data_IF_916630838422
#
_entry.id   IF_916630838422
#
_cell.length_a   1.000
_cell.length_b   1.000
_cell.length_c   1.000
_cell.angle_alpha   90.00
_cell.angle_beta   90.00
_cell.angle_gamma   90.00
#
_symmetry.space_group_name_H-M   'P 1'
#
loop_
_entity.id
_entity.type
_entity.pdbx_description
1 polymer ?
#
# COMPACT_ATOMS: atom_id res chain seq x y z
N UNK A 1 -29.61 -5.91 -18.36
CA UNK A 1 -28.16 -4.69 -18.56
C UNK A 1 -27.16 -5.99 -18.86
N UNK A 2 -26.68 -5.57 -19.78
CA UNK A 2 -25.51 -6.26 -21.01
C UNK A 2 -24.27 -5.88 -20.13
N UNK A 3 -23.61 -6.74 -19.37
CA UNK A 3 -22.71 -6.36 -18.80
C UNK A 3 -21.40 -6.81 -19.38
N UNK A 4 -20.99 -7.11 -20.59
CA UNK A 4 -20.28 -7.38 -21.45
C UNK A 4 -20.01 -6.08 -22.22
N UNK A 5 -20.75 -5.22 -21.90
CA UNK A 5 -20.44 -3.79 -22.29
C UNK A 5 -19.79 -3.32 -21.53
N UNK A 6 -19.71 -3.41 -19.95
CA UNK A 6 -19.26 -2.45 -18.89
C UNK A 6 -17.87 -2.68 -18.40
N UNK A 7 -18.10 -4.67 -17.93
CA UNK A 7 -17.10 -5.30 -17.30
C UNK A 7 -16.17 -5.65 -17.97
N UNK A 8 -15.10 -5.95 -17.75
CA UNK A 8 -13.70 -6.98 -18.54
C UNK A 8 -13.30 -7.76 -17.27
N UNK A 9 -12.42 -9.13 -18.47
CA UNK A 9 -11.63 -9.78 -17.53
C UNK A 9 -10.07 -9.33 -17.50
N UNK A 10 -9.63 -9.65 -16.44
CA UNK A 10 -8.27 -8.94 -16.96
C UNK A 10 -7.33 -10.59 -16.55
N UNK A 11 -6.65 -10.57 -17.54
CA UNK A 11 -6.10 -11.82 -17.03
C UNK A 11 -3.90 -11.50 -16.84
N UNK A 12 -3.37 -11.76 -16.03
CA UNK A 12 -2.17 -11.03 -16.00
C UNK A 12 -1.34 -11.91 -15.48
N UNK A 13 0.05 -11.85 -16.44
CA UNK A 13 1.43 -12.44 -15.73
C UNK A 13 1.85 -11.27 -15.21
N UNK A 14 2.54 -12.18 -13.76
CA UNK A 14 3.30 -11.35 -12.88
C UNK A 14 4.85 -12.05 -12.69
N UNK A 15 5.67 -11.21 -12.86
CA UNK A 15 6.93 -11.78 -12.03
C UNK A 15 6.76 -10.90 -10.76
N UNK A 16 7.37 -12.34 -9.38
CA UNK A 16 7.31 -11.64 -7.90
C UNK A 16 8.42 -11.75 -7.52
N UNK A 17 8.84 -10.87 -7.13
CA UNK A 17 10.35 -10.91 -6.54
C UNK A 17 10.00 -11.83 -5.11
N UNK A 18 10.74 -12.69 -5.06
CA UNK A 18 11.07 -13.75 -3.88
C UNK A 18 11.93 -13.30 -2.92
N UNK A 19 11.39 -12.26 -1.57
CA UNK A 19 11.84 -11.48 -0.56
C UNK A 19 12.98 -12.20 0.37
N UNK A 20 12.59 -14.06 0.42
CA UNK A 20 13.40 -14.76 0.88
C UNK A 20 14.51 -15.11 0.59
N UNK A 21 14.40 -15.39 -0.94
CA UNK A 21 15.64 -15.52 -1.69
C UNK A 21 15.39 -14.52 -3.06
N UNK A 22 16.23 -13.36 -3.12
CA UNK A 22 16.47 -12.36 -3.91
C UNK A 22 16.79 -12.95 -5.00
N UNK A 23 17.40 -14.20 -4.99
CA UNK A 23 18.56 -14.42 -6.57
C UNK A 23 17.42 -15.68 -7.31
N UNK A 24 16.67 -16.29 -6.65
CA UNK A 24 15.79 -17.19 -7.22
C UNK A 24 14.69 -15.97 -7.52
N UNK A 25 14.91 -15.23 -8.46
CA UNK A 25 14.57 -14.02 -9.29
C UNK A 25 13.20 -14.94 -10.04
N UNK A 26 11.92 -14.33 -9.68
CA UNK A 26 10.85 -14.31 -10.69
C UNK A 26 10.24 -15.82 -10.85
N UNK A 27 9.77 -16.54 -9.81
CA UNK A 27 8.55 -17.50 -10.24
C UNK A 27 7.49 -16.55 -10.87
N UNK A 28 7.48 -16.67 -12.43
CA UNK A 28 6.25 -16.24 -13.04
C UNK A 28 4.35 -16.56 -12.79
N UNK A 29 3.80 -15.93 -12.13
CA UNK A 29 2.78 -16.47 -12.13
C UNK A 29 1.57 -16.11 -12.80
N UNK A 30 0.26 -16.64 -13.01
CA UNK A 30 -0.87 -16.25 -13.64
C UNK A 30 -2.07 -15.78 -12.52
N UNK A 31 -2.34 -14.92 -12.59
CA UNK A 31 -3.84 -14.49 -12.00
C UNK A 31 -4.97 -13.74 -12.92
N UNK A 32 -6.41 -13.46 -12.53
CA UNK A 32 -7.32 -13.40 -12.85
C UNK A 32 -7.77 -12.22 -12.19
N UNK A 33 -8.54 -11.42 -12.44
CA UNK A 33 -9.62 -10.54 -11.84
C UNK A 33 -10.35 -9.78 -13.01
N UNK A 34 -11.21 -8.75 -12.34
CA UNK A 34 -12.33 -7.95 -13.10
C UNK A 34 -11.75 -6.61 -12.93
N UNK A 35 -11.98 -5.59 -13.82
CA UNK A 35 -12.39 -4.45 -14.01
C UNK A 35 -13.48 -3.99 -14.48
N UNK A 36 -13.60 -2.55 -14.62
CA UNK A 36 -14.56 -1.48 -15.50
C UNK A 36 -14.57 -0.46 -15.88
N UNK A 37 -15.08 -0.10 -17.01
CA UNK A 37 -14.61 0.56 -17.93
C UNK A 37 -14.85 2.63 -16.87
N UNK A 38 -14.14 3.21 -17.19
CA UNK A 38 -14.51 4.47 -16.83
C UNK A 38 -14.32 5.60 -17.92
N UNK A 39 -13.61 5.12 -18.30
CA UNK A 39 -13.82 5.96 -19.95
C UNK A 39 -13.28 4.81 -21.23
N UNK A 40 -13.29 5.29 -22.52
CA UNK A 40 -13.26 4.18 -23.09
C UNK A 40 -12.04 3.60 -23.38
N UNK A 41 -11.31 3.87 -23.11
CA UNK A 41 -9.85 3.93 -23.21
C UNK A 41 -9.66 3.32 -21.28
N UNK A 42 -10.00 3.61 -20.80
CA UNK A 42 -9.46 3.47 -18.86
C UNK A 42 -10.39 2.54 -18.52
N UNK A 43 -9.50 1.79 -17.92
CA UNK A 43 -10.27 0.28 -17.25
C UNK A 43 -10.07 0.85 -15.36
N UNK A 44 -11.23 0.85 -14.61
CA UNK A 44 -10.57 0.88 -13.45
C UNK A 44 -10.18 -0.66 -12.46
N UNK A 45 -9.69 -1.23 -11.74
CA UNK A 45 -9.39 -2.53 -11.07
C UNK A 45 -8.24 -1.99 -10.08
N UNK A 46 -8.49 -3.24 -9.14
CA UNK A 46 -7.48 -3.62 -8.14
C UNK A 46 -5.76 -3.08 -8.00
N UNK A 47 -5.37 -2.47 -7.51
CA UNK A 47 -4.06 -2.70 -7.57
C UNK A 47 -3.28 -4.25 -7.15
N UNK A 48 -3.40 -4.98 -6.47
CA UNK A 48 -3.12 -6.22 -6.14
C UNK A 48 -3.72 -7.49 -7.51
N UNK A 49 -4.40 -7.10 -8.42
CA UNK A 49 -4.58 -7.97 -9.59
C UNK A 49 -3.96 -7.23 -10.81
N UNK A 50 -2.86 -6.20 -10.90
CA UNK A 50 -1.77 -5.69 -11.71
C UNK A 50 -0.49 -5.97 -11.22
N UNK A 51 -0.39 -6.52 -10.17
CA UNK A 51 1.19 -6.43 -9.19
C UNK A 51 2.31 -7.35 -9.80
N UNK A 52 3.41 -6.13 -10.07
CA UNK A 52 3.94 -7.12 -10.63
C UNK A 52 3.81 -7.47 -12.23
N UNK A 53 2.96 -7.04 -12.51
CA UNK A 53 2.79 -7.23 -13.92
C UNK A 53 3.75 -7.34 -15.63
N UNK A 54 3.84 -8.40 -16.10
CA UNK A 54 4.86 -8.14 -17.04
C UNK A 54 3.83 -8.03 -18.39
N UNK A 55 2.74 -8.37 -18.28
CA UNK A 55 1.83 -8.54 -19.21
C UNK A 55 0.65 -8.34 -18.59
N UNK A 56 -0.26 -7.58 -19.39
CA UNK A 56 -2.16 -7.59 -18.92
C UNK A 56 -2.51 -7.81 -19.87
N UNK A 57 -3.71 -8.96 -20.22
CA UNK A 57 -4.77 -9.33 -21.15
C UNK A 57 -6.02 -9.07 -20.82
N UNK A 58 -6.65 -7.85 -21.64
CA UNK A 58 -7.93 -7.16 -21.67
C UNK A 58 -9.38 -8.02 -22.57
N UNK A 59 -9.93 -8.88 -21.75
CA UNK A 59 -10.70 -9.75 -22.34
C UNK A 59 -12.29 -9.13 -22.30
N UNK A 60 -13.11 -8.33 -23.06
CA UNK A 60 -14.49 -8.39 -23.08
C UNK A 60 -15.21 -8.80 -24.34
N UNK A 61 -16.60 -8.67 -24.27
CA UNK A 61 -17.35 -9.29 -25.23
C UNK A 61 -17.32 -10.63 -25.96
N UNK A 62 -16.47 -11.38 -25.08
CA UNK A 62 -16.35 -12.78 -25.64
C UNK A 62 -15.24 -12.21 -27.22
N UNK A 63 -14.33 -11.21 -26.98
CA UNK A 63 -13.75 -10.67 -28.00
C UNK A 63 -12.15 -10.96 -28.08
N UNK A 64 -11.20 -11.23 -28.81
CA UNK A 64 -9.97 -11.58 -28.89
C UNK A 64 -9.57 -10.82 -27.45
N UNK A 65 -8.13 -11.15 -26.71
CA UNK A 65 -7.57 -10.89 -26.24
C UNK A 65 -6.72 -9.17 -26.15
N UNK A 66 -6.78 -8.21 -25.93
CA UNK A 66 -5.90 -6.85 -26.08
C UNK A 66 -5.43 -6.94 -25.29
N UNK A 67 -3.90 -6.13 -25.24
CA UNK A 67 -3.13 -5.30 -24.36
C UNK A 67 -3.78 -4.61 -23.53
N UNK A 68 -3.35 -4.56 -22.48
CA UNK A 68 -3.46 -3.21 -21.48
C UNK A 68 -2.26 -2.83 -20.99
N UNK A 69 -2.12 -1.50 -20.21
CA UNK A 69 -1.28 -1.26 -19.72
C UNK A 69 -1.20 -0.62 -18.54
N UNK A 70 -0.65 -0.26 -17.70
CA UNK A 70 -0.74 0.58 -16.87
C UNK A 70 -0.64 2.12 -16.40
N UNK A 71 -1.51 2.52 -16.23
CA UNK A 71 -1.28 4.24 -16.17
C UNK A 71 -1.16 4.78 -15.21
N UNK A 72 -2.05 4.30 -13.99
CA UNK A 72 -1.45 5.20 -12.93
C UNK A 72 -1.97 3.66 -11.43
N UNK A 73 -1.41 3.39 -10.34
CA UNK A 73 -1.27 2.84 -9.27
C UNK A 73 -1.81 3.41 -7.70
N UNK A 74 -2.63 3.18 -7.07
CA UNK A 74 -2.68 3.60 -5.78
C UNK A 74 -2.87 2.48 -4.87
N UNK A 75 -1.65 2.23 -4.54
CA UNK A 75 -1.25 1.00 -3.87
C UNK A 75 -1.66 1.42 -2.17
N UNK A 76 -2.03 2.12 -1.69
CA UNK A 76 -2.79 2.54 -0.20
C UNK A 76 -4.10 2.48 0.03
N UNK A 77 -5.00 2.18 -1.33
CA UNK A 77 -6.27 1.99 -1.84
C UNK A 77 -6.57 0.78 -2.42
N UNK A 78 -5.37 0.28 -2.79
CA UNK A 78 -6.10 -1.03 -3.69
C UNK A 78 -6.34 -0.84 -4.60
N UNK A 79 -5.99 0.51 -5.64
CA UNK A 79 -6.94 0.53 -6.88
C UNK A 79 -5.91 1.00 -7.83
N UNK A 80 -6.06 0.77 -9.30
CA UNK A 80 -5.43 0.66 -10.06
C UNK A 80 -6.35 1.26 -11.49
N UNK A 81 -5.44 1.87 -12.28
CA UNK A 81 -6.25 2.38 -14.02
C UNK A 81 -5.21 1.27 -14.86
N UNK A 82 -5.98 0.84 -15.77
CA UNK A 82 -5.36 0.60 -16.95
C UNK A 82 -5.74 0.71 -18.15
N UNK A 83 -4.73 1.30 -18.85
CA UNK A 83 -5.17 2.02 -20.55
C UNK A 83 -4.98 0.90 -21.57
N UNK A 84 -6.19 0.77 -22.48
CA UNK A 84 -5.90 0.38 -24.23
C UNK A 84 -6.10 1.21 -25.20
N UNK A 85 -5.30 0.30 -25.89
CA UNK A 85 -5.23 1.01 -27.43
C UNK A 85 -6.68 1.86 -27.97
N UNK A 86 -6.58 2.89 -28.31
CA UNK A 86 -7.54 3.77 -28.66
C UNK A 86 -8.79 2.66 -29.92
N UNK A 87 -7.55 2.15 -30.86
CA UNK A 87 -8.01 1.36 -32.25
C UNK A 87 -8.79 0.10 -31.87
N UNK A 88 -8.63 -0.19 -30.30
CA UNK A 88 -9.66 -1.10 -29.90
C UNK A 88 -11.41 -0.70 -29.58
N UNK A 89 -11.13 0.96 -29.17
CA UNK A 89 -12.67 1.11 -29.13
C UNK A 89 -13.45 0.99 -30.15
N UNK A 90 -14.78 0.26 -29.73
CA UNK A 90 -16.23 -0.15 -30.16
C UNK A 90 -16.92 0.78 -29.51
N UNK A 91 -17.72 1.52 -30.55
CA UNK A 91 -19.05 2.31 -30.05
C UNK A 91 -20.04 1.59 -28.88
N UNK A 92 -19.65 0.62 -28.58
CA UNK A 92 -20.58 -0.75 -27.73
C UNK A 92 -19.78 -0.45 -26.36
N UNK A 93 -18.88 0.45 -26.18
CA UNK A 93 -18.21 0.22 -24.82
C UNK A 93 -19.10 1.23 -23.55
N UNK A 94 -19.91 0.75 -22.56
CA UNK A 94 -20.63 1.05 -21.62
C UNK A 94 -19.76 1.90 -20.44
N UNK A 95 -19.91 2.79 -19.98
CA UNK A 95 -19.26 3.66 -18.62
C UNK A 95 -20.64 3.75 -17.27
N UNK A 96 -20.15 2.99 -16.43
CA UNK A 96 -21.19 2.92 -15.42
C UNK A 96 -21.26 5.31 -14.42
N UNK A 97 -22.07 4.87 -14.05
CA UNK A 97 -22.02 5.95 -13.88
C UNK A 97 -21.85 5.88 -12.15
N UNK A 98 -21.35 6.85 -11.46
CA UNK A 98 -20.71 6.51 -10.05
C UNK A 98 -22.03 7.33 -9.30
N UNK A 99 -22.54 6.55 -8.06
CA UNK A 99 -22.98 7.39 -7.12
C UNK A 99 -22.27 7.43 -5.19
N UNK A 100 -22.27 8.48 -5.06
CA UNK A 100 -21.88 8.63 -3.64
C UNK A 100 -22.58 9.03 -2.66
N UNK A 101 -23.63 9.74 -3.06
CA UNK A 101 -24.51 10.28 -2.17
C UNK A 101 -25.77 9.31 -1.12
N UNK A 102 -26.14 7.80 -1.66
CA UNK A 102 -27.38 6.77 -1.76
C UNK A 102 -26.62 5.90 -1.04
N UNK A 103 -25.48 5.94 -0.77
CA UNK A 103 -24.96 4.06 -0.12
C UNK A 103 -25.53 4.26 1.57
N UNK A 104 -26.69 3.63 2.04
CA UNK A 104 -26.76 3.19 2.89
C UNK A 104 -27.24 2.06 3.67
N UNK A 105 -26.63 1.12 4.80
CA UNK A 105 -26.86 0.09 5.36
C UNK A 105 -27.92 -0.63 4.67
N UNK A 106 -27.91 -1.88 4.70
CA UNK A 106 -29.24 -2.89 4.38
C UNK A 106 -29.39 -2.43 3.25
N UNK A 107 -28.68 -1.41 2.24
CA UNK A 107 -29.45 -0.90 0.45
C UNK A 107 -28.80 -2.25 -0.25
N UNK A 108 -29.60 -2.58 -0.97
CA UNK A 108 -29.23 -3.82 -1.94
C UNK A 108 -27.95 -3.64 -2.65
N UNK A 109 -27.23 -4.39 -3.40
CA UNK A 109 -26.38 -4.42 -3.90
C UNK A 109 -26.04 -5.99 -4.40
N UNK A 110 -24.70 -5.20 -5.61
CA UNK A 110 -24.70 -6.53 -6.85
C UNK A 110 -23.01 -6.29 -7.22
N UNK A 111 -22.37 -7.42 -6.80
CA UNK A 111 -20.91 -7.46 -7.39
C UNK A 111 -21.31 -7.95 -8.70
N UNK A 112 -20.50 -7.39 -10.08
CA UNK A 112 -20.17 -7.65 -11.02
C UNK A 112 -18.67 -8.30 -11.43
N UNK A 113 -18.41 -9.79 -12.31
CA UNK A 113 -16.69 -10.45 -12.71
C UNK A 113 -16.63 -11.20 -12.72
N UNK A 114 -16.09 -11.86 -12.71
CA UNK A 114 -15.22 -12.93 -13.35
C UNK A 114 -14.44 -14.22 -11.85
N UNK A 115 -15.54 -14.05 -11.10
CA UNK A 115 -14.69 -15.37 -10.09
C UNK A 115 -14.22 -16.78 -10.43
N UNK A 116 -13.14 -17.02 -9.86
CA UNK A 116 -12.77 -18.32 -9.89
C UNK A 116 -12.33 -18.67 -11.54
N UNK A 117 -11.61 -17.66 -12.19
CA UNK A 117 -11.51 -17.05 -13.70
C UNK A 117 -11.87 -17.67 -14.80
N UNK A 118 -13.69 -17.78 -14.45
CA UNK A 118 -14.61 -17.64 -15.34
C UNK A 118 -14.58 -17.34 -16.38
N UNK A 119 -15.41 -17.93 -17.89
CA UNK A 119 -15.47 -16.95 -18.73
C UNK A 119 -16.53 -16.21 -19.38
N UNK A 120 -17.47 -16.23 -18.26
CA UNK A 120 -18.29 -15.83 -18.64
C UNK A 120 -18.78 -15.13 -16.75
N UNK A 121 -19.30 -13.74 -17.06
CA UNK A 121 -19.63 -12.68 -16.31
C UNK A 121 -20.84 -13.61 -15.27
N UNK A 122 -20.33 -13.22 -13.90
CA UNK A 122 -20.96 -13.21 -12.94
C UNK A 122 -22.18 -12.87 -11.97
N UNK A 123 -22.93 -12.42 -11.36
CA UNK A 123 -23.53 -11.77 -11.09
C UNK A 123 -23.56 -11.85 -8.92
N UNK A 124 -23.37 -11.91 -8.39
CA UNK A 124 -24.34 -11.90 -6.69
C UNK A 124 -24.26 -10.94 -6.34
N UNK A 125 -25.75 -11.32 -5.46
CA UNK A 125 -26.64 -10.40 -5.06
C UNK A 125 -26.65 -10.31 -2.96
N UNK A 126 -26.64 -9.06 -2.56
CA UNK A 126 -26.38 -8.84 -1.05
C UNK A 126 -26.94 -7.46 -0.74
N UNK A 127 -26.40 -6.90 0.50
CA UNK A 127 -26.60 -6.06 0.68
C UNK A 127 -25.30 -5.22 1.67
N UNK A 128 -25.27 -4.15 1.88
CA UNK A 128 -24.43 -3.03 2.56
C UNK A 128 -24.67 -3.77 4.03
N UNK A 129 -23.62 -4.67 4.44
CA UNK A 129 -23.51 -5.21 5.97
C UNK A 129 -23.01 -3.87 6.93
N UNK A 130 -22.33 -3.22 6.48
CA UNK A 130 -21.72 -1.73 6.82
C UNK A 130 -20.63 -1.14 6.39
N UNK A 131 -19.49 -0.48 7.36
CA UNK A 131 -18.51 0.03 7.22
C UNK A 131 -17.44 -0.44 7.41
N UNK A 132 -16.23 -0.89 7.31
CA UNK A 132 -15.07 -1.42 8.48
C UNK A 132 -13.92 -0.73 7.73
N UNK A 133 -13.16 0.19 8.47
CA UNK A 133 -11.82 0.73 8.01
C UNK A 133 -11.55 1.65 6.78
N UNK A 134 -13.02 2.29 6.81
CA UNK A 134 -13.15 3.14 5.57
C UNK A 134 -13.81 2.53 3.96
N UNK A 135 -14.01 0.85 4.23
CA UNK A 135 -14.24 0.23 3.19
C UNK A 135 -15.89 -0.07 3.36
N UNK A 136 -16.74 -0.44 2.21
CA UNK A 136 -17.45 -1.24 2.34
C UNK A 136 -17.85 -2.27 2.44
N UNK A 137 -18.56 -3.04 3.93
CA UNK A 137 -18.96 -4.29 4.22
C UNK A 137 -20.02 -4.66 3.19
N UNK A 138 -20.03 -5.48 2.30
CA UNK A 138 -21.18 -6.79 1.97
C UNK A 138 -21.10 -7.99 2.33
N UNK A 139 -22.09 -8.71 2.28
CA UNK A 139 -22.55 -10.38 3.03
C UNK A 139 -22.69 -10.93 0.80
N UNK A 140 -22.63 -10.17 -0.03
CA UNK A 140 -22.80 -10.20 -1.71
C UNK A 140 -21.28 -11.35 -1.72
N UNK A 141 -21.94 -12.41 -1.94
CA UNK A 141 -20.52 -13.54 -2.30
C UNK A 141 -19.33 -12.90 -3.30
N UNK A 142 -17.79 -12.71 -2.41
CA UNK A 142 -16.67 -12.49 -3.66
C UNK A 142 -15.76 -13.81 -3.69
N UNK A 143 -15.01 -13.93 -4.48
CA UNK A 143 -14.47 -14.92 -4.72
C UNK A 143 -13.23 -14.25 -5.15
N UNK A 144 -12.05 -15.12 -5.35
CA UNK A 144 -10.66 -14.86 -6.48
C UNK A 144 -11.54 -14.50 -7.70
N UNK A 145 -11.21 -13.65 -8.33
CA UNK A 145 -11.67 -13.44 -9.31
C UNK A 145 -12.36 -11.70 -9.82
N UNK A 146 -13.63 -11.93 -8.78
CA UNK A 146 -14.34 -10.88 -8.42
C UNK A 146 -13.38 -9.57 -7.97
N UNK A 147 -12.04 -9.61 -7.68
CA UNK A 147 -11.61 -8.14 -7.33
C UNK A 147 -11.70 -7.54 -8.55
N UNK A 148 -11.58 -6.08 -8.46
CA UNK A 148 -11.04 -5.12 -9.50
C UNK A 148 -12.85 -4.82 -10.19
N UNK A 149 -13.65 -5.54 -10.26
CA UNK A 149 -15.20 -5.48 -10.44
C UNK A 149 -16.21 -4.08 -9.63
N UNK A 150 -17.12 -4.06 -10.34
CA UNK A 150 -17.66 -2.97 -9.51
C UNK A 150 -18.66 -3.66 -8.75
N UNK A 151 -18.45 -2.90 -7.20
CA UNK A 151 -20.11 -3.08 -6.21
C UNK A 151 -20.93 -1.93 -7.06
N UNK A 152 -22.11 -2.51 -7.31
CA UNK A 152 -23.38 -1.45 -7.73
C UNK A 152 -24.69 -1.62 -7.17
N UNK A 153 -25.30 -0.42 -7.26
CA UNK A 153 -26.70 -0.50 -7.30
C UNK A 153 -27.68 -0.09 -7.76
N UNK A 154 -29.11 -0.93 -7.94
CA UNK A 154 -29.97 -0.35 -8.56
C UNK A 154 -30.38 1.03 -8.24
N UNK A 155 -30.54 2.09 -9.02
CA UNK A 155 -31.37 3.14 -9.00
C UNK A 155 -32.63 2.75 -9.75
N UNK A 156 -33.49 2.97 -8.47
CA UNK A 156 -34.84 2.25 -8.76
C UNK A 156 -35.83 3.29 -9.50
N UNK A 157 -35.48 4.97 -9.48
CA UNK A 157 -36.05 6.03 -10.19
C UNK A 157 -35.78 5.99 -11.57
N UNK A 158 -34.68 5.51 -11.73
CA UNK A 158 -33.88 5.45 -13.13
C UNK A 158 -33.59 4.41 -14.11
N UNK A 159 -33.95 3.31 -13.10
CA UNK A 159 -33.75 2.11 -13.54
C UNK A 159 -32.44 1.55 -14.09
N UNK A 160 -31.23 2.42 -13.81
CA UNK A 160 -29.77 2.28 -13.87
C UNK A 160 -28.81 1.33 -12.77
N UNK A 161 -28.06 0.75 -13.09
CA UNK A 161 -26.79 0.68 -12.19
C UNK A 161 -26.03 1.58 -12.03
N UNK A 162 -25.50 2.28 -10.81
CA UNK A 162 -24.50 2.94 -10.31
C UNK A 162 -23.45 2.09 -9.82
N UNK A 163 -22.25 2.55 -9.98
CA UNK A 163 -21.05 1.87 -9.16
C UNK A 163 -20.82 2.87 -7.46
N UNK A 164 -21.11 1.93 -6.47
CA UNK A 164 -20.58 2.59 -5.32
C UNK A 164 -19.28 2.17 -4.56
N UNK A 165 -18.31 1.08 -5.46
CA UNK A 165 -17.57 0.93 -4.61
C UNK A 165 -16.92 -0.37 -6.02
N UNK A 166 -15.58 -0.39 -5.42
CA UNK A 166 -14.45 -1.43 -6.01
C UNK A 166 -14.65 -2.54 -5.33
N UNK A 167 -14.99 -3.75 -5.92
CA UNK A 167 -14.60 -4.88 -4.82
C UNK A 167 -13.22 -5.55 -4.49
N UNK A 168 -12.87 -5.54 -3.59
CA UNK A 168 -11.49 -6.57 -3.06
C UNK A 168 -11.51 -7.54 -2.77
N UNK A 169 -11.43 -8.51 -2.74
CA UNK A 169 -11.33 -9.91 -1.83
C UNK A 169 -10.93 -9.80 -0.87
N UNK A 170 -11.25 -11.10 0.07
CA UNK A 170 -11.64 -11.12 1.22
C UNK A 170 -10.48 -10.64 2.09
N UNK A 171 -10.80 -10.05 2.97
CA UNK A 171 -8.90 -9.77 3.81
C UNK A 171 -8.75 -11.68 4.67
N UNK A 172 -7.37 -11.72 4.73
CA UNK A 172 -7.28 -13.38 5.28
C UNK A 172 -7.31 -13.20 6.45
N UNK A 173 -8.55 -14.33 6.74
CA UNK A 173 -8.93 -14.60 7.93
C UNK A 173 -10.17 -13.90 8.48
N UNK A 174 -11.27 -13.46 7.40
CA UNK A 174 -12.65 -12.89 8.03
C UNK A 174 -13.31 -14.31 7.62
N UNK A 175 -14.41 -14.29 8.36
CA UNK A 175 -15.33 -15.06 8.36
C UNK A 175 -15.80 -15.47 7.29
N UNK A 176 -16.68 -16.57 6.52
CA UNK A 176 -17.46 -16.79 5.58
C UNK A 176 -18.39 -15.80 5.54
N UNK A 177 -18.78 -15.35 4.09
CA UNK A 177 -19.54 -14.18 3.55
C UNK A 177 -19.49 -13.05 4.14
N UNK A 178 -18.12 -12.58 4.63
CA UNK A 178 -17.53 -11.22 4.42
C UNK A 178 -17.01 -10.66 2.88
N UNK A 179 -17.57 -9.33 2.44
CA UNK A 179 -16.53 -9.17 0.97
C UNK A 179 -16.88 -7.42 1.28
N UNK A 180 -15.54 -7.07 0.87
CA UNK A 180 -15.13 -5.58 1.41
C UNK A 180 -14.88 -4.81 -0.22
N UNK A 181 -15.49 -3.66 -0.18
CA UNK A 181 -14.72 -2.87 -1.48
C UNK A 181 -14.66 -1.63 -1.17
N UNK A 182 -13.73 -0.96 -1.91
CA UNK A 182 -13.01 0.15 -2.00
C UNK A 182 -14.04 1.84 -2.44
N UNK A 183 -14.67 2.48 -1.65
CA UNK A 183 -15.62 3.16 -1.84
C UNK A 183 -15.46 4.14 -3.21
N UNK A 184 -16.72 4.07 -4.18
CA UNK A 184 -16.34 4.69 -5.41
C UNK A 184 -15.89 6.58 -5.44
N UNK A 185 -16.45 6.92 -4.52
CA UNK A 185 -15.92 8.24 -4.17
C UNK A 185 -14.48 8.44 -3.79
N UNK A 186 -14.08 7.69 -2.87
CA UNK A 186 -12.66 6.99 -2.88
C UNK A 186 -11.18 7.58 -4.22
N UNK A 187 -11.91 6.70 -5.49
CA UNK A 187 -11.85 6.69 -6.52
C UNK A 187 -11.80 8.28 -7.39
N UNK A 188 -12.89 8.76 -6.94
CA UNK A 188 -13.56 9.95 -7.53
C UNK A 188 -12.28 11.55 -7.34
N UNK A 189 -11.98 11.62 -5.44
CA UNK A 189 -10.80 12.42 -4.98
C UNK A 189 -9.90 11.91 -5.42
N UNK A 190 -9.53 10.75 -5.90
CA UNK A 190 -7.83 10.30 -6.42
C UNK A 190 -8.30 10.97 -7.99
N UNK A 191 -8.84 10.34 -8.61
CA UNK A 191 -9.04 11.11 -9.86
C UNK A 191 -9.50 12.48 -10.21
N UNK A 192 -9.74 13.79 -9.14
CA UNK A 192 -9.74 14.52 -9.66
C UNK A 192 -8.55 14.99 -9.78
N UNK A 193 -7.25 14.66 -8.85
CA UNK A 193 -6.19 15.46 -8.86
C UNK A 193 -5.19 14.76 -9.65
N UNK A 194 -5.70 13.90 -10.64
CA UNK A 194 -4.90 13.05 -11.34
C UNK A 194 -4.71 14.36 -13.10
N UNK A 195 -5.85 15.03 -12.63
CA UNK A 195 -5.79 15.74 -14.17
C UNK A 195 -4.05 17.20 -14.24
N UNK A 196 -3.08 17.14 -13.44
CA UNK A 196 -2.11 17.56 -13.62
C UNK A 196 -0.87 16.47 -13.36
N UNK A 197 -1.17 15.54 -12.70
CA UNK A 197 -0.47 14.65 -12.04
C UNK A 197 0.18 13.18 -13.65
N UNK A 198 1.38 12.86 -14.00
CA UNK A 198 1.64 12.47 -15.05
C UNK A 198 2.49 11.03 -13.67
N UNK A 199 2.70 10.93 -12.58
CA UNK A 199 2.86 10.09 -11.55
C UNK A 199 2.04 8.80 -11.52
N UNK A 200 3.15 7.61 -12.33
CA UNK A 200 2.86 6.69 -11.90
C UNK A 200 1.96 6.02 -10.96
N UNK A 201 2.59 6.31 -9.79
CA UNK A 201 2.59 6.23 -8.31
C UNK A 201 1.79 7.17 -7.68
N UNK A 202 0.40 6.92 -6.88
CA UNK A 202 -0.08 8.14 -6.41
C UNK A 202 0.15 7.61 -4.72
N UNK A 203 0.39 8.09 -3.75
CA UNK A 203 0.33 7.76 -1.99
C UNK A 203 -0.43 8.70 -1.96
N UNK A 204 -0.66 7.81 -0.59
CA UNK A 204 -1.68 8.99 0.76
C UNK A 204 -0.78 9.63 1.19
N UNK A 205 -1.25 10.79 1.38
CA UNK A 205 -1.02 11.37 2.47
C UNK A 205 -0.65 11.09 3.86
N UNK A 206 0.32 10.88 4.62
CA UNK A 206 0.52 10.42 6.50
C UNK A 206 0.31 11.31 7.21
N UNK A 207 -0.33 11.08 8.02
CA UNK A 207 -0.35 11.54 9.74
C UNK A 207 0.37 10.60 10.81
N UNK A 208 1.43 10.61 10.94
CA UNK A 208 2.02 10.10 12.25
C UNK A 208 2.20 10.39 13.11
N UNK A 209 1.10 10.22 13.99
CA UNK A 209 1.16 10.62 15.33
C UNK A 209 0.33 9.62 16.33
N UNK A 210 0.91 9.03 17.58
CA UNK A 210 -0.32 8.62 18.14
C UNK A 210 -1.14 9.72 19.00
N UNK A 211 -2.30 8.79 19.35
CA UNK A 211 -3.13 9.61 20.44
C UNK A 211 -4.29 9.12 21.14
N UNK A 212 -4.33 9.63 22.13
CA UNK A 212 -5.17 8.21 23.33
C UNK A 212 -6.64 9.00 22.98
N UNK A 213 -7.55 8.56 23.01
CA UNK A 213 -8.94 8.54 23.34
C UNK A 213 -9.19 9.64 24.94
N UNK A 214 -9.68 10.97 24.58
CA UNK A 214 -9.86 12.03 26.14
C UNK A 214 -11.03 11.07 26.88
N UNK A 215 -10.51 10.11 28.10
CA UNK A 215 -11.68 9.62 28.57
C UNK A 215 -12.25 10.64 29.99
N UNK A 216 -13.70 9.89 30.01
CA UNK A 216 -14.39 10.87 31.17
C UNK A 216 -13.59 11.65 32.17
N UNK A 217 -12.49 10.79 32.84
CA UNK A 217 -11.94 11.24 33.93
C UNK A 217 -11.17 12.26 33.40
N UNK A 218 -10.46 12.60 32.47
CA UNK A 218 -9.83 13.56 31.94
C UNK A 218 -10.66 14.97 31.24
N UNK A 219 -11.74 14.34 30.88
CA UNK A 219 -12.90 15.68 30.58
C UNK A 219 -13.18 16.65 31.85
N UNK A 220 -13.25 15.57 33.25
CA UNK A 220 -13.82 16.01 34.22
C UNK A 220 -12.58 16.92 35.11
N UNK A 221 -11.37 16.71 34.97
CA UNK A 221 -10.47 17.62 35.54
C UNK A 221 -10.41 18.82 34.52
N UNK A 222 -11.11 20.10 35.29
CA UNK A 222 -10.56 20.99 34.70
C UNK A 222 -9.73 21.94 33.74
N UNK A 223 -9.24 20.73 32.94
CA UNK A 223 -8.20 21.10 32.01
C UNK A 223 -9.17 21.86 31.07
N UNK A 224 -10.25 20.93 30.98
CA UNK A 224 -11.12 21.57 29.63
C UNK A 224 -12.49 22.03 30.26
N UNK A 225 -12.48 23.41 30.25
CA UNK A 225 -13.78 24.20 30.65
C UNK A 225 -14.87 23.99 29.34
N UNK A 226 -14.45 23.26 28.89
CA UNK A 226 -15.63 23.23 27.65
C UNK A 226 -16.59 21.53 27.98
N UNK A 227 -17.67 21.84 28.13
CA UNK A 227 -18.47 20.61 28.55
C UNK A 227 -18.89 19.45 27.01
N UNK A 228 -18.12 20.20 25.83
CA UNK A 228 -18.06 19.35 24.66
C UNK A 228 -17.06 17.97 25.11
N UNK A 229 -17.39 17.14 24.14
CA UNK A 229 -16.71 15.58 24.46
C UNK A 229 -15.76 15.73 23.37
N UNK A 230 -15.09 16.61 23.36
CA UNK A 230 -14.18 17.04 21.69
C UNK A 230 -13.05 16.46 21.63
N UNK A 231 -11.91 16.27 20.79
CA UNK A 231 -10.71 16.47 20.64
C UNK A 231 -9.88 14.89 21.12
N UNK A 232 -8.63 14.70 20.72
CA UNK A 232 -8.17 13.61 21.36
C UNK A 232 -6.73 13.93 22.05
N UNK A 233 -5.93 13.13 23.07
CA UNK A 233 -4.51 13.69 23.28
C UNK A 233 -3.63 13.27 22.60
N UNK A 234 -2.66 14.17 22.25
CA UNK A 234 -1.48 13.56 20.87
C UNK A 234 -0.54 12.59 22.09
N UNK A 235 0.10 11.48 21.67
CA UNK A 235 1.18 10.49 22.77
C UNK A 235 2.07 10.55 22.15
N UNK A 236 2.15 10.54 21.03
CA UNK A 236 3.68 10.51 20.48
C UNK A 236 3.29 11.18 18.99
N UNK A 237 4.65 12.03 18.76
CA UNK A 237 5.23 12.60 17.75
C UNK A 237 6.08 12.27 16.59
N UNK A 238 6.15 11.70 16.04
CA UNK A 238 7.54 11.21 15.03
C UNK A 238 8.43 12.66 15.02
N UNK A 239 9.50 13.02 15.21
CA UNK A 239 10.11 14.61 15.06
C UNK A 239 10.68 14.18 13.81
N UNK A 240 10.93 12.58 12.97
CA UNK A 240 11.15 13.22 11.36
C UNK A 240 10.14 13.63 10.35
N UNK A 241 8.82 13.62 10.75
CA UNK A 241 8.18 13.97 10.08
C UNK A 241 7.43 15.08 9.84
N UNK A 242 7.42 16.05 9.03
CA UNK A 242 6.95 17.43 8.93
C UNK A 242 5.95 18.17 9.33
N UNK A 243 5.10 17.32 9.93
CA UNK A 243 3.75 17.92 10.56
C UNK A 243 4.08 17.83 12.27
N UNK A 244 5.65 17.02 12.67
CA UNK A 244 6.34 17.41 14.24
C UNK A 244 6.37 18.83 14.62
N UNK A 245 6.64 19.47 13.33
CA UNK A 245 6.73 20.92 13.94
C UNK A 245 5.75 21.43 14.25
N UNK A 246 4.17 21.48 14.01
CA UNK A 246 3.00 21.63 14.32
C UNK A 246 2.74 21.17 15.63
N UNK A 247 2.94 19.60 15.52
CA UNK A 247 1.66 19.07 16.68
C UNK A 247 2.82 18.42 17.93
N UNK A 248 2.82 18.41 19.37
CA UNK A 248 3.33 18.23 20.02
C UNK A 248 2.56 17.55 21.37
N UNK A 249 4.14 16.32 21.82
CA UNK A 249 3.12 15.72 23.07
C UNK A 249 2.77 16.48 23.50
N UNK A 250 1.58 15.95 24.42
CA UNK A 250 0.20 16.35 25.09
C UNK A 250 -0.69 17.10 24.71
N UNK A 251 -0.29 17.73 23.70
CA UNK A 251 -1.46 18.74 22.90
C UNK A 251 -2.71 17.72 23.05
N UNK A 252 -3.89 18.60 22.52
CA UNK A 252 -5.35 18.17 22.37
C UNK A 252 -5.23 18.45 20.99
N UNK A 253 -5.76 18.02 20.09
CA UNK A 253 -6.16 17.96 18.78
C UNK A 253 -7.52 18.07 18.50
N UNK A 254 -8.02 19.13 18.21
CA UNK A 254 -9.97 19.73 18.00
C UNK A 254 -10.17 19.48 17.29
N UNK A 255 -9.49 19.94 16.08
CA UNK A 255 -10.37 19.75 14.58
C UNK A 255 -9.02 19.72 13.59
N UNK A 256 -9.92 19.27 12.76
CA UNK A 256 -8.85 18.98 11.08
C UNK A 256 -9.86 19.81 10.09
N UNK A 257 -9.32 20.99 9.56
CA UNK A 257 -10.21 21.80 9.03
C UNK A 257 -11.18 22.28 9.89
N UNK A 258 -12.60 22.23 9.28
CA UNK A 258 -13.74 22.90 9.69
C UNK A 258 -14.65 21.50 10.37
N UNK A 259 -13.89 20.45 10.68
CA UNK A 259 -14.17 19.08 11.23
C UNK A 259 -13.62 18.69 12.30
N UNK A 260 -14.93 18.60 13.69
CA UNK A 260 -14.46 18.30 14.63
C UNK A 260 -14.57 17.04 15.11
N UNK A 261 -13.23 16.79 16.13
CA UNK A 261 -12.60 15.52 16.62
C UNK A 261 -13.44 14.90 17.66
N UNK A 262 -14.27 13.89 17.56
CA UNK A 262 -14.54 13.56 18.58
C UNK A 262 -13.45 12.67 19.61
N UNK A 263 -14.21 12.61 20.89
CA UNK A 263 -13.16 12.29 22.18
C UNK A 263 -12.61 10.95 21.44
N UNK A 264 -13.40 10.15 20.76
CA UNK A 264 -12.73 8.80 20.51
C UNK A 264 -11.79 8.54 19.45
N UNK A 265 -11.18 9.89 18.92
CA UNK A 265 -10.99 9.95 17.67
C UNK A 265 -11.43 10.18 16.05
N UNK A 266 -12.53 9.96 15.72
CA UNK A 266 -13.37 9.81 14.90
C UNK A 266 -13.68 11.58 14.24
N UNK A 267 -14.32 11.47 12.72
CA UNK A 267 -14.59 12.76 12.10
C UNK A 267 -15.63 12.65 11.50
N UNK A 268 -16.65 13.18 11.11
CA UNK A 268 -18.18 12.84 10.35
C UNK A 268 -17.63 13.75 9.42
N UNK A 269 -17.91 12.98 8.02
CA UNK A 269 -18.21 14.01 6.80
C UNK A 269 -19.71 13.83 6.46
N UNK A 270 -20.46 14.37 5.47
CA UNK A 270 -21.41 14.67 5.34
C UNK A 270 -22.00 13.78 4.45
N UNK A 271 -20.60 13.95 3.50
CA UNK A 271 -20.51 12.48 2.33
C UNK A 271 -20.55 11.24 2.80
N UNK A 272 -20.16 10.94 4.06
CA UNK A 272 -20.03 9.38 4.06
C UNK A 272 -20.92 9.14 5.44
N UNK A 273 -21.33 7.75 5.30
CA UNK A 273 -22.42 7.74 6.51
C UNK A 273 -22.19 7.79 8.02
N UNK A 274 -20.85 7.23 8.20
CA UNK A 274 -20.39 6.41 9.01
C UNK A 274 -19.06 7.40 10.07
N UNK A 275 -18.58 7.87 11.07
CA UNK A 275 -17.55 8.17 11.32
C UNK A 275 -16.54 7.66 10.87
N UNK A 276 -15.38 8.54 10.64
CA UNK A 276 -14.06 7.77 10.54
C UNK A 276 -12.84 8.36 11.25
N UNK A 277 -12.02 7.04 11.07
CA UNK A 277 -11.02 7.15 12.73
C UNK A 277 -9.68 8.28 11.80
N UNK A 278 -9.48 9.33 12.61
CA UNK A 278 -8.08 10.15 12.46
C UNK A 278 -6.98 9.51 11.71
N UNK A 279 -6.65 8.49 11.94
CA UNK A 279 -6.14 7.60 11.17
C UNK A 279 -6.22 7.24 9.82
N UNK A 280 -7.30 7.31 9.16
CA UNK A 280 -7.93 7.01 8.09
C UNK A 280 -7.67 8.87 7.44
N UNK A 281 -7.53 9.74 7.72
CA UNK A 281 -7.29 10.88 7.29
C UNK A 281 -6.55 10.95 5.98
N UNK A 282 -5.72 10.49 5.46
CA UNK A 282 -5.02 9.64 4.31
C UNK A 282 -6.46 9.62 3.28
N UNK A 283 -7.21 8.83 3.41
CA UNK A 283 -8.65 9.02 2.83
C UNK A 283 -9.09 10.06 1.53
N UNK A 284 -8.97 10.78 2.61
CA UNK A 284 -9.82 12.26 2.43
C UNK A 284 -9.05 13.05 1.86
N UNK A 285 -7.80 13.10 1.70
CA UNK A 285 -6.94 14.17 1.24
C UNK A 285 -5.70 13.57 -0.07
N UNK A 286 -5.34 14.36 -0.96
CA UNK A 286 -3.91 14.01 -0.95
C UNK A 286 -2.79 14.56 -0.76
N UNK A 287 -1.83 14.10 -1.75
CA UNK A 287 -0.51 14.87 -1.23
C UNK A 287 -0.40 16.31 -2.16
N UNK A 288 -0.46 17.23 -1.27
CA UNK A 288 -0.11 19.15 -1.96
C UNK A 288 -1.19 19.58 -1.06
N UNK A 289 -2.68 18.56 -0.40
CA UNK A 289 -3.68 19.42 -0.02
C UNK A 289 -3.20 20.07 1.26
N UNK A 290 -4.01 21.20 1.43
CA UNK A 290 -3.47 22.03 2.69
C UNK A 290 -4.56 21.28 3.77
N UNK A 291 -3.79 21.00 4.76
CA UNK A 291 -4.87 20.86 6.07
C UNK A 291 -4.69 21.85 7.45
N UNK A 292 -5.97 22.44 7.97
CA UNK A 292 -5.45 23.27 9.02
C UNK A 292 -5.83 22.32 10.41
N UNK A 293 -4.84 22.53 11.49
CA UNK A 293 -5.39 21.70 13.00
C UNK A 293 -5.23 22.98 13.64
N UNK A 294 -6.48 22.84 14.48
CA UNK A 294 -7.36 23.63 15.74
C UNK A 294 -6.32 22.71 17.09
N UNK A 295 -5.73 23.27 17.95
CA UNK A 295 -4.53 22.33 18.71
C UNK A 295 -4.93 23.57 19.96
N UNK A 296 -4.92 22.56 20.83
CA UNK A 296 -5.04 23.11 22.51
C UNK A 296 -4.06 22.74 23.60
N UNK A 297 -3.09 23.33 23.45
CA UNK A 297 -2.05 23.47 25.05
C UNK A 297 -2.56 23.06 25.86
N UNK A 298 -1.89 21.94 26.74
CA UNK A 298 -2.61 21.54 28.14
C UNK A 298 -2.24 22.70 29.44
N UNK A 299 -0.56 23.31 28.92
CA UNK A 299 0.05 23.94 29.89
C UNK A 299 -0.52 25.39 29.91
N UNK A 300 -0.29 25.84 28.42
CA UNK A 300 -0.48 27.58 28.26
C UNK A 300 -2.43 27.50 28.90
N UNK A 301 -3.29 26.46 28.15
CA UNK A 301 -4.80 26.72 27.81
C UNK A 301 -4.81 27.33 26.17
N UNK A 302 -3.90 27.75 26.08
CA UNK A 302 -4.25 28.29 24.54
C UNK A 302 -4.47 27.78 23.37
N UNK A 303 -5.42 27.94 22.66
CA UNK A 303 -5.60 27.34 20.91
C UNK A 303 -4.78 28.40 19.80
N UNK A 304 -4.23 27.28 19.48
CA UNK A 304 -3.82 27.79 18.22
C UNK A 304 -4.07 26.79 17.17
N UNK A 305 -4.03 27.86 15.91
CA UNK A 305 -4.19 27.23 14.53
C UNK A 305 -3.13 27.25 13.86
N UNK A 306 -2.92 26.00 13.13
CA UNK A 306 -1.50 25.27 12.51
C UNK A 306 -1.88 24.83 11.01
N UNK A 307 -1.47 25.75 10.23
CA UNK A 307 -1.68 25.36 8.49
C UNK A 307 -0.58 24.67 8.24
N UNK A 308 -0.60 23.56 7.26
CA UNK A 308 0.20 22.92 6.12
C UNK A 308 0.02 22.09 5.48
N UNK A 309 1.05 22.04 4.21
CA UNK A 309 0.46 21.42 3.41
C UNK A 309 1.18 19.47 3.74
N UNK A 310 0.17 18.79 3.17
CA UNK A 310 0.31 17.29 3.26
C UNK A 310 1.33 16.66 2.63
N UNK A 311 2.07 15.80 2.97
CA UNK A 311 3.22 15.31 2.44
C UNK A 311 3.36 13.62 1.88
N UNK A 312 3.78 13.44 1.13
CA UNK A 312 4.22 11.73 1.63
C UNK A 312 5.64 12.08 2.48
N UNK A 313 5.95 10.96 3.77
CA UNK A 313 7.14 11.07 4.63
C UNK A 313 8.12 10.63 3.30
N UNK A 314 9.32 11.38 3.27
CA UNK A 314 10.35 10.81 2.67
C UNK A 314 11.20 10.22 4.06
N UNK A 315 10.30 9.31 3.70
CA UNK A 315 11.09 7.70 4.62
C UNK A 315 12.06 7.51 3.44
N UNK A 316 13.57 7.13 4.01
CA UNK A 316 14.49 6.46 3.40
C UNK A 316 13.90 4.78 3.52
N UNK A 317 12.42 4.57 3.88
CA UNK A 317 12.16 3.34 2.90
C UNK A 317 12.45 2.91 1.67
N UNK A 318 12.90 2.09 1.59
CA UNK A 318 13.34 1.63 -0.08
C UNK A 318 11.86 1.75 -0.34
N UNK A 319 11.40 2.42 -1.19
CA UNK A 319 9.97 1.70 -1.66
C UNK A 319 10.32 0.64 -2.91
N UNK A 320 9.89 -0.49 -2.88
CA UNK A 320 9.79 -1.54 -3.77
C UNK A 320 9.13 -0.59 -5.06
N UNK A 321 8.27 0.39 -5.05
CA UNK A 321 7.70 1.15 -5.40
C UNK A 321 8.06 2.57 -6.52
N UNK A 322 9.23 2.71 -6.15
CA UNK A 322 10.77 3.37 -6.66
C UNK A 322 10.43 2.95 -8.49
N UNK A 323 9.32 2.84 -8.85
CA UNK A 323 8.77 2.49 -10.16
C UNK A 323 9.21 3.38 -11.36
N UNK A 324 10.35 4.72 -11.24
CA UNK A 324 10.35 5.38 -12.50
C UNK A 324 10.69 4.70 -13.40
N UNK A 325 10.83 3.10 -13.30
CA UNK A 325 11.15 2.20 -14.08
C UNK A 325 10.48 0.87 -13.90
N UNK A 326 8.97 0.45 -13.89
CA UNK A 326 8.88 -0.68 -13.93
C UNK A 326 9.20 -1.22 -15.00
N UNK A 327 9.29 -0.91 -16.43
CA UNK A 327 9.97 -0.94 -17.77
C UNK A 327 11.79 -1.13 -17.39
N UNK A 328 12.06 -0.39 -16.97
CA UNK A 328 14.04 -0.94 -16.78
C UNK A 328 14.37 -1.96 -15.78
N UNK A 329 13.65 -1.58 -14.31
CA UNK A 329 13.50 -3.15 -13.79
C UNK A 329 13.34 -4.34 -14.29
N UNK A 330 12.51 -4.28 -14.79
CA UNK A 330 11.51 -5.93 -16.13
C UNK A 330 12.98 -5.65 -17.34
N UNK A 331 13.02 -4.65 -17.97
CA UNK A 331 14.09 -4.70 -18.86
C UNK A 331 15.47 -5.12 -18.54
N UNK A 332 16.02 -4.39 -17.16
CA UNK A 332 17.24 -4.83 -16.90
C UNK A 332 17.62 -6.35 -16.36
N UNK A 333 16.20 -6.61 -15.53
CA UNK A 333 16.25 -7.83 -15.67
C UNK A 333 16.43 -9.31 -16.79
N UNK A 334 15.13 -8.68 -18.03
CA UNK A 334 15.62 -9.49 -19.28
C UNK A 334 16.77 -9.23 -19.92
N UNK A 335 17.56 -8.32 -19.72
CA UNK A 335 18.95 -7.94 -20.30
C UNK A 335 20.14 -8.47 -19.62
N UNK A 336 19.66 -9.53 -18.26
CA UNK A 336 20.74 -10.27 -18.07
C UNK A 336 20.37 -11.01 -18.17
N UNK A 337 19.33 -12.10 -18.27
CA UNK A 337 19.03 -13.58 -18.59
C UNK A 337 20.18 -14.02 -20.37
N UNK A 338 20.37 -12.80 -20.44
CA UNK A 338 21.06 -12.84 -22.24
C UNK A 338 22.76 -12.68 -22.09
N UNK A 339 23.04 -12.62 -21.24
CA UNK A 339 24.79 -11.83 -21.20
C UNK A 339 25.55 -13.06 -19.94
N UNK A 340 25.42 -14.10 -19.74
CA UNK A 340 26.30 -15.39 -19.09
C UNK A 340 27.87 -15.49 -19.50
N UNK A 341 28.21 -14.16 -20.42
CA UNK A 341 30.06 -14.50 -20.22
C UNK A 341 30.51 -13.15 -20.21
N UNK A 342 30.76 -12.58 -19.07
CA UNK A 342 32.12 -11.75 -18.22
C UNK A 342 31.65 -11.85 -17.19
N UNK A 343 32.54 -12.65 -16.33
CA UNK A 343 32.98 -12.91 -14.58
C UNK A 343 33.18 -12.09 -13.76
N UNK A 344 33.45 -10.79 -14.14
CA UNK A 344 34.43 -9.72 -13.70
C UNK A 344 33.49 -8.42 -13.67
N UNK A 345 32.89 -8.29 -13.97
CA UNK A 345 31.58 -7.08 -13.82
C UNK A 345 30.89 -7.47 -12.43
N UNK A 346 30.63 -6.48 -11.48
CA UNK A 346 30.28 -6.47 -10.23
C UNK A 346 28.65 -6.27 -11.39
N UNK A 347 27.88 -7.49 -10.64
CA UNK A 347 26.47 -7.04 -11.39
C UNK A 347 25.68 -6.39 -10.67
N UNK A 348 25.16 -5.74 -11.23
CA UNK A 348 24.58 -3.86 -10.64
C UNK A 348 23.28 -4.86 -10.75
N UNK A 349 22.57 -5.15 -9.71
CA UNK A 349 21.66 -5.77 -8.59
C UNK A 349 20.85 -4.24 -8.71
N UNK A 350 19.17 -4.48 -8.71
CA UNK A 350 18.35 -3.58 -8.69
C UNK A 350 18.69 -3.33 -6.72
N UNK A 351 18.27 -1.88 -6.51
CA UNK A 351 19.03 -1.09 -5.83
C UNK A 351 18.36 -1.70 -3.92
N UNK A 352 18.45 -3.09 -4.04
CA UNK A 352 17.36 -3.71 -2.76
C UNK A 352 18.30 -5.02 -2.40
N UNK A 353 19.40 -5.35 -2.59
CA UNK A 353 20.39 -6.42 -2.14
C UNK A 353 21.40 -6.68 -2.91
N UNK A 354 22.42 -6.65 -1.91
CA UNK A 354 23.74 -6.45 -2.45
C UNK A 354 24.52 -7.88 -2.23
N UNK A 355 24.90 -8.51 -3.56
CA UNK A 355 25.86 -9.64 -3.59
C UNK A 355 27.53 -9.16 -3.20
N UNK A 356 27.80 -10.30 -1.83
CA UNK A 356 29.85 -10.11 -1.47
C UNK A 356 29.90 -11.49 -1.17
N UNK A 357 31.00 -12.14 -2.09
CA UNK A 357 31.87 -13.57 -2.00
C UNK A 357 30.41 -14.23 -1.33
N UNK A 358 29.26 -14.16 -2.12
CA UNK A 358 28.38 -15.36 -1.88
C UNK A 358 26.81 -15.23 -1.03
N UNK A 359 27.16 -13.89 -0.38
CA UNK A 359 26.54 -13.72 0.93
C UNK A 359 25.55 -12.43 0.15
N UNK A 360 24.63 -12.58 0.35
CA UNK A 360 23.15 -11.55 -0.08
C UNK A 360 22.65 -10.85 0.68
N UNK A 361 22.91 -9.82 1.15
CA UNK A 361 22.54 -9.14 2.14
C UNK A 361 21.51 -7.85 1.66
N UNK A 362 20.17 -7.97 1.99
CA UNK A 362 18.65 -7.55 1.59
C UNK A 362 19.02 -6.46 2.52
N UNK A 363 17.78 -5.19 1.75
CA UNK A 363 17.56 -4.49 2.51
C UNK A 363 16.05 -4.74 2.98
N UNK A 364 15.72 -3.95 4.44
CA UNK A 364 14.13 -4.18 4.93
C UNK A 364 13.34 -3.25 4.03
N UNK A 365 12.59 -3.23 3.12
CA UNK A 365 11.51 -2.99 2.50
C UNK A 365 10.05 -2.60 2.97
N UNK A 366 9.48 -1.73 2.90
CA UNK A 366 7.95 -1.43 3.46
C UNK A 366 7.12 -2.68 3.16
N UNK A 367 7.60 -3.61 1.80
CA UNK A 367 6.92 -4.80 1.41
C UNK A 367 7.83 -5.91 2.30
N UNK A 368 8.41 -6.11 2.77
CA UNK A 368 9.12 -7.07 3.99
C UNK A 368 8.29 -7.12 4.97
N UNK A 369 8.21 -5.35 5.61
CA UNK A 369 7.44 -5.19 6.50
C UNK A 369 5.77 -5.50 6.47
N UNK A 370 5.03 -5.54 5.90
CA UNK A 370 3.53 -5.61 5.36
C UNK A 370 3.76 -7.63 5.50
N UNK A 371 4.57 -7.75 5.12
CA UNK A 371 4.68 -9.53 4.73
C UNK A 371 6.17 -10.06 5.94
N UNK A 372 5.81 -9.74 7.23
CA UNK A 372 6.67 -10.04 8.43
C UNK A 372 6.76 -11.35 8.76
N UNK A 373 5.64 -12.29 8.47
CA UNK A 373 5.50 -13.48 8.44
C UNK A 373 6.82 -14.52 7.51
N UNK A 374 7.21 -13.96 6.63
CA UNK A 374 7.86 -14.40 5.75
C UNK A 374 9.24 -14.36 5.69
N UNK A 375 9.51 -13.48 6.82
CA UNK A 375 10.83 -12.65 7.02
C UNK A 375 11.46 -13.67 8.00
N UNK A 376 11.43 -14.77 8.68
CA UNK A 376 11.59 -15.43 10.00
C UNK A 376 12.08 -15.20 11.21
N UNK A 377 11.56 -13.49 11.55
CA UNK A 377 12.07 -12.47 12.48
C UNK A 377 11.03 -12.57 13.77
N UNK A 378 12.03 -12.26 14.71
CA UNK A 378 11.35 -12.47 15.96
C UNK A 378 10.40 -11.18 16.53
N UNK A 379 9.31 -11.31 16.77
CA UNK A 379 9.06 -9.91 17.47
C UNK A 379 9.82 -9.13 18.14
N UNK A 380 10.54 -9.50 19.01
CA UNK A 380 11.56 -8.59 19.20
C UNK A 380 12.81 -8.10 17.99
N UNK A 381 12.91 -8.41 17.32
CA UNK A 381 13.68 -7.80 16.02
C UNK A 381 12.82 -6.97 15.34
N UNK A 382 11.21 -7.35 15.35
CA UNK A 382 10.59 -6.95 14.29
C UNK A 382 10.26 -5.04 15.52
N UNK A 383 10.04 -5.05 16.60
CA UNK A 383 10.03 -4.32 17.51
C UNK A 383 11.01 -3.37 17.97
N UNK A 384 12.84 -3.77 17.54
CA UNK A 384 13.81 -3.00 17.32
C UNK A 384 13.57 -2.43 15.73
N UNK A 385 13.50 -3.17 14.77
CA UNK A 385 13.25 -2.36 13.37
C UNK A 385 12.40 -1.32 13.58
N UNK A 386 11.33 -1.73 14.11
CA UNK A 386 10.15 -0.16 14.42
C UNK A 386 10.66 0.82 14.93
N UNK A 387 11.57 0.54 16.30
CA UNK A 387 12.12 1.74 16.99
C UNK A 387 13.20 2.61 16.52
N UNK A 388 13.83 1.59 15.58
CA UNK A 388 15.12 2.36 14.58
C UNK A 388 14.34 3.37 13.56
N UNK A 389 13.56 2.96 12.91
CA UNK A 389 12.72 3.72 12.06
C UNK A 389 11.77 4.70 12.62
N UNK A 390 11.55 4.82 13.81
CA UNK A 390 10.57 5.76 14.84
C UNK A 390 11.58 7.22 15.16
N UNK A 391 12.61 6.61 15.50
CA UNK A 391 13.49 7.33 16.26
C UNK A 391 14.71 8.01 15.08
N UNK A 392 15.32 7.07 14.37
CA UNK A 392 16.36 7.50 13.54
C UNK A 392 15.89 7.57 11.72
N UNK A 393 16.08 8.87 11.31
CA UNK A 393 15.47 9.10 10.14
C UNK A 393 16.23 8.45 8.70
N UNK A 394 17.33 8.18 8.88
CA UNK A 394 18.48 7.84 8.32
C UNK A 394 18.38 6.12 8.37
N UNK A 395 18.47 5.55 9.25
CA UNK A 395 18.05 3.94 9.28
C UNK A 395 17.90 2.94 8.42
N UNK A 396 18.70 2.58 7.72
CA UNK A 396 18.62 1.58 6.74
C UNK A 396 18.77 0.33 7.53
N UNK A 397 18.13 -0.85 7.57
CA UNK A 397 17.99 -2.02 7.89
C UNK A 397 18.44 -3.00 6.93
N UNK A 398 19.62 -3.79 7.15
CA UNK A 398 20.06 -4.68 6.27
C UNK A 398 19.77 -6.01 7.05
N UNK A 399 19.19 -7.39 6.05
CA UNK A 399 19.57 -8.84 6.74
C UNK A 399 20.18 -9.41 5.88
N UNK A 400 20.89 -10.63 6.76
CA UNK A 400 21.23 -11.49 5.43
C UNK A 400 19.97 -11.86 5.00
N UNK A 401 20.07 -12.10 4.00
CA UNK A 401 18.18 -12.69 2.70
C UNK A 401 18.59 -14.49 3.01
N UNK A 402 20.35 -14.63 1.68
CA UNK A 402 20.62 -16.23 1.61
C UNK A 402 22.02 -16.13 1.66
N UNK A 403 22.62 -17.58 1.29
CA UNK A 403 23.85 -17.44 0.58
C UNK A 403 23.88 -18.98 -0.51
N UNK A 404 24.83 -17.98 -1.54
CA UNK A 404 24.57 -18.55 -2.78
C UNK A 404 25.27 -19.85 -3.23
N UNK A 405 25.93 -20.32 -1.95
CA UNK A 405 26.69 -21.53 -2.27
C UNK A 405 26.02 -22.42 -0.70
N UNK A 406 25.24 -23.17 -0.81
CA UNK A 406 24.31 -24.34 -0.08
C UNK A 406 24.53 -25.69 -0.37
N UNK A 407 25.93 -26.12 -1.43
CA UNK A 407 26.17 -27.39 -1.98
C UNK A 407 27.20 -27.62 -2.30
N UNK A 408 28.01 -27.14 -2.33
CA UNK A 408 29.68 -27.68 -2.40
C UNK A 408 30.85 -27.55 -1.61
N UNK A 409 31.15 -26.19 -0.81
CA UNK A 409 32.29 -25.84 0.12
C UNK A 409 32.35 -25.13 1.24
N UNK A 410 31.54 -24.91 2.10
CA UNK A 410 31.17 -24.33 3.36
C UNK A 410 31.41 -25.66 4.67
N UNK A 411 32.18 -25.10 4.98
CA UNK A 411 32.61 -26.25 6.33
C UNK A 411 31.83 -26.31 6.94
N UNK A 412 30.94 -27.20 7.20
CA UNK A 412 29.77 -27.15 8.42
C UNK A 412 29.34 -27.04 9.52
N UNK A 413 30.69 -26.18 10.00
CA UNK A 413 30.82 -25.42 11.16
C UNK A 413 31.19 -23.81 10.86
N UNK A 414 30.49 -23.32 9.66
CA UNK A 414 30.71 -22.22 9.78
C UNK A 414 28.65 -21.71 9.88
N UNK A 415 28.56 -20.99 10.82
CA UNK A 415 26.98 -20.67 11.29
C UNK A 415 26.90 -19.46 10.18
N UNK A 416 26.18 -19.28 9.63
CA UNK A 416 26.07 -18.04 9.11
C UNK A 416 24.18 -17.10 9.58
N UNK A 417 24.54 -15.81 9.94
CA UNK A 417 22.95 -15.20 10.24
C UNK A 417 22.06 -14.83 8.97
N UNK A 418 21.77 -16.30 8.85
CA UNK A 418 20.49 -15.84 7.38
C UNK A 418 19.14 -15.53 8.67
N UNK A 419 18.61 -13.98 8.00
CA UNK A 419 17.41 -13.80 8.55
C UNK A 419 17.95 -12.91 9.85
N UNK A 420 19.07 -12.69 10.21
CA UNK A 420 19.58 -11.64 11.02
C UNK A 420 19.76 -10.10 10.59
N UNK A 421 19.37 -9.63 11.44
CA UNK A 421 19.91 -7.91 10.91
C UNK A 421 21.05 -7.92 11.15
N UNK A 422 21.45 -7.10 10.04
CA UNK A 422 23.14 -6.63 10.15
C UNK A 422 23.27 -5.30 10.32
N UNK A 423 24.35 -4.70 11.16
CA UNK A 423 24.70 -3.49 11.87
C UNK A 423 26.02 -3.55 11.56
N UNK A 424 26.76 -4.34 11.45
CA UNK A 424 28.27 -4.22 11.07
C UNK A 424 29.16 -5.30 10.11
N UNK A 425 30.14 -4.85 9.41
CA UNK A 425 30.49 -5.56 8.42
C UNK A 425 31.72 -5.23 8.53
N UNK A 426 32.70 -6.18 8.82
CA UNK A 426 34.21 -6.03 9.03
C UNK A 426 34.47 -5.14 9.99
N UNK A 427 34.01 -5.01 11.27
CA UNK A 427 34.54 -4.18 12.14
C UNK A 427 33.89 -1.99 11.57
N UNK A 428 33.22 -2.51 10.43
CA UNK A 428 32.90 -1.47 9.53
C UNK A 428 31.23 -1.50 9.94
N UNK A 429 30.67 0.02 11.03
CA UNK A 429 29.26 -0.05 10.98
C UNK A 429 29.11 0.91 10.19
N UNK A 430 27.04 1.00 9.82
CA UNK A 430 26.70 1.74 8.74
C UNK A 430 25.30 1.96 8.97
N UNK A 431 24.61 2.97 8.40
CA UNK A 431 23.64 3.79 8.92
C UNK A 431 22.69 3.93 7.55
N UNK A 432 23.63 3.86 6.79
CA UNK A 432 22.71 4.56 5.40
C UNK A 432 23.49 3.70 4.27
N UNK A 433 22.62 3.73 3.23
CA UNK A 433 22.93 2.72 1.90
C UNK A 433 24.33 3.05 0.91
N UNK A 434 24.41 4.49 0.64
CA UNK A 434 25.90 4.86 0.14
C UNK A 434 26.64 4.24 1.40
N UNK A 435 26.49 4.40 2.82
CA UNK A 435 27.86 3.99 3.66
C UNK A 435 28.10 2.22 3.56
N UNK A 436 26.69 0.93 3.49
CA UNK A 436 26.64 -0.23 2.73
C UNK A 436 27.61 0.02 1.75
N UNK A 437 27.54 0.12 1.10
CA UNK A 437 27.69 0.35 -0.58
C UNK A 437 29.16 0.56 -0.73
N UNK A 438 29.50 1.85 0.25
CA UNK A 438 30.64 1.81 0.07
C UNK A 438 32.37 1.07 1.09
N UNK A 439 31.19 0.40 1.82
CA UNK A 439 31.96 -0.53 2.74
C UNK A 439 31.86 -1.96 1.71
N UNK A 440 31.26 -2.69 1.03
CA UNK A 440 31.48 -3.51 0.04
C UNK A 440 32.30 -3.68 -1.04
N UNK A 441 32.33 -2.41 -1.31
CA UNK A 441 33.23 -1.38 -2.16
C UNK A 441 34.64 -1.59 -1.99
N UNK A 442 34.70 -1.84 -0.36
CA UNK A 442 36.04 -1.35 -0.12
C UNK A 442 36.75 -2.26 0.34
N UNK A 443 36.30 -3.89 0.54
CA UNK A 443 36.56 -4.92 1.08
C UNK A 443 36.68 -6.07 -0.24
N UNK A 444 37.96 -6.81 0.02
CA UNK A 444 37.89 -8.13 -1.01
C UNK A 444 36.70 -9.05 -0.51
N UNK A 445 36.95 -9.28 0.76
CA UNK A 445 36.01 -10.18 1.59
C UNK A 445 35.21 -9.79 2.51
N UNK A 446 33.88 -10.13 2.92
CA UNK A 446 33.25 -10.25 4.15
C UNK A 446 34.07 -11.19 5.11
N UNK A 447 34.28 -10.72 5.82
CA UNK A 447 34.96 -11.77 6.93
C UNK A 447 34.46 -12.04 8.31
N UNK A 448 33.64 -11.02 8.89
CA UNK A 448 33.16 -10.61 9.91
C UNK A 448 31.43 -10.02 9.77
N UNK A 449 30.75 -10.39 10.74
CA UNK A 449 29.41 -9.59 10.53
C UNK A 449 28.77 -9.73 12.06
N UNK A 450 28.27 -8.88 12.45
CA UNK A 450 27.75 -8.23 13.78
C UNK A 450 26.07 -8.01 13.69
N UNK A 451 25.27 -8.51 14.22
CA UNK A 451 24.25 -8.22 13.93
C UNK A 451 23.51 -7.76 15.16
N UNK A 452 22.18 -7.08 15.20
CA UNK A 452 21.28 -5.95 15.94
C UNK A 452 21.60 -6.61 17.41
N UNK A 453 21.32 -7.85 17.65
CA UNK A 453 21.52 -8.93 18.60
C UNK A 453 22.77 -9.25 19.61
N UNK A 454 23.79 -7.95 19.05
CA UNK A 454 24.70 -8.42 19.07
C UNK A 454 25.35 -9.66 18.94
N UNK A 455 25.34 -10.21 18.42
CA UNK A 455 25.98 -11.47 17.76
C UNK A 455 26.66 -11.19 16.82
N UNK A 456 28.00 -11.91 17.29
CA UNK A 456 29.21 -11.70 16.27
C UNK A 456 29.72 -13.22 15.44
N UNK A 457 29.78 -13.02 14.45
CA UNK A 457 29.61 -14.06 13.02
C UNK A 457 31.10 -14.24 12.30
N UNK A 458 31.88 -14.94 12.43
CA UNK A 458 32.99 -15.06 11.74
C UNK A 458 33.26 -15.74 10.30
N UNK A 459 33.17 -15.20 9.04
CA UNK A 459 32.66 -15.49 8.08
C UNK A 459 33.89 -16.19 7.17
#
# INVERSE_FOLDING_TARGET
MDWEKYVVQINVKSKVINLNYPLNIFKTTNSSGTGFFISPTEILTCHHVVYGAINIDITFKHTNSIKGHIKHIFPDDDLAIIVIDPIFISNDIGILEHETNSIVQSGKVFTVGFPLSSTNIKITKGIISGYQKSLIQTDASLNHGNSGGPLVILDYKTQKYKVIGVNVSKLKGDAEKTGYAVPIYRFQILRNKLNNNSDLIIRKPLLFFDFQPLIEHTLKSNLLQNKKKEGVRITLTNKNYYHSAYLKENDILLKINDKVIDYNGFIKFDFYPEKIPIDDIGLWYTIGDTITLEILNIKTREKTTKTFNLEFPKSNLFEFYNLDNTNTLLDTYAKHETNTNNDNQIKKYPDYFVEKNGLILSIISSVHLENLKTLNLSMAQIVKIWERRLYHKDLFTVYLADTKYTDTAIDNNTKYPIGEIIIEINDKTFTRYDELIAIINSIDKITSIKTIDNNYYII
#
